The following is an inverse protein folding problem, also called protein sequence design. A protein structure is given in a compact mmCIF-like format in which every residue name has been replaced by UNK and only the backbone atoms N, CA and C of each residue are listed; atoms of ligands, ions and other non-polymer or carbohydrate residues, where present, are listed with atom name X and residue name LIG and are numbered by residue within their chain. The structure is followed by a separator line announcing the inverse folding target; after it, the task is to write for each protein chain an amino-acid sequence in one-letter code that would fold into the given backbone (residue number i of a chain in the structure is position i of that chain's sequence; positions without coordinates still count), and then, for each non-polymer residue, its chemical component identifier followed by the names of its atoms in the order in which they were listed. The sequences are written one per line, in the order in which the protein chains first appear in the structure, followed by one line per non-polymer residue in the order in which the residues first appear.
data_IF_441745110512
#
_entry.id   IF_441745110512
#
_cell.length_a   1.000
_cell.length_b   1.000
_cell.length_c   1.000
_cell.angle_alpha   90.00
_cell.angle_beta   90.00
_cell.angle_gamma   90.00
#
_symmetry.space_group_name_H-M   'P 1'
#
loop_
_entity.id
_entity.type
_entity.pdbx_description
1 polymer ?
#
# COMPACT_ATOMS: atom_id res chain seq x y z
N UNK A 1 4.64 -31.37 -42.48
CA UNK A 1 5.07 -30.94 -41.06
C UNK A 1 5.80 -30.19 -40.11
N UNK A 2 5.26 -29.74 -39.60
CA UNK A 2 5.60 -28.54 -38.66
C UNK A 2 6.72 -28.19 -38.31
N UNK A 3 7.99 -27.66 -38.27
CA UNK A 3 9.23 -28.32 -37.55
C UNK A 3 9.29 -27.68 -35.96
N UNK A 4 9.53 -29.02 -34.98
CA UNK A 4 9.37 -28.36 -34.05
C UNK A 4 11.09 -27.93 -33.29
N UNK A 5 10.30 -26.32 -33.42
CA UNK A 5 11.52 -25.90 -32.87
C UNK A 5 11.83 -26.28 -31.05
N UNK A 6 13.30 -26.13 -30.72
CA UNK A 6 13.07 -26.12 -29.87
C UNK A 6 13.47 -24.69 -29.03
N UNK A 7 12.90 -24.48 -27.63
CA UNK A 7 12.76 -23.55 -27.00
C UNK A 7 13.54 -23.31 -25.97
N UNK A 8 14.67 -22.48 -25.85
CA UNK A 8 15.49 -22.39 -24.57
C UNK A 8 14.63 -21.43 -23.78
N UNK A 9 14.36 -22.37 -22.17
CA UNK A 9 13.49 -21.27 -21.22
C UNK A 9 15.32 -20.73 -20.33
N UNK A 10 14.51 -19.45 -19.34
CA UNK A 10 16.02 -19.07 -18.81
C UNK A 10 15.31 -18.97 -17.59
N UNK A 11 15.91 -19.01 -16.11
CA UNK A 11 15.56 -18.44 -15.03
C UNK A 11 16.85 -18.13 -14.33
N UNK A 12 16.60 -18.07 -13.03
CA UNK A 12 18.11 -17.19 -11.89
C UNK A 12 17.65 -17.80 -10.72
N UNK A 13 18.83 -18.57 -9.95
CA UNK A 13 18.70 -18.97 -8.25
C UNK A 13 19.41 -17.41 -7.77
N UNK A 14 18.14 -17.48 -6.41
CA UNK A 14 19.50 -16.14 -5.80
C UNK A 14 18.80 -16.81 -4.16
N UNK A 15 19.75 -16.50 -3.44
CA UNK A 15 19.82 -16.07 -1.78
C UNK A 15 18.52 -14.81 -1.27
N UNK A 16 17.43 -15.32 -0.90
CA UNK A 16 16.32 -14.64 -0.73
C UNK A 16 16.65 -13.48 -0.17
N UNK A 17 17.74 -13.39 1.23
CA UNK A 17 17.99 -12.26 2.23
C UNK A 17 19.19 -11.66 1.20
N UNK A 18 20.40 -12.21 0.70
CA UNK A 18 21.12 -11.76 0.37
C UNK A 18 21.25 -10.65 -1.05
N UNK A 19 20.18 -11.17 -1.84
CA UNK A 19 19.18 -11.06 -3.35
C UNK A 19 20.98 -11.48 -4.06
N UNK A 20 22.18 -11.70 -3.53
CA UNK A 20 23.32 -12.64 -4.42
C UNK A 20 22.76 -13.93 -5.35
N UNK A 21 22.88 -13.77 -6.62
CA UNK A 21 23.27 -15.16 -7.62
C UNK A 21 23.86 -16.35 -6.44
N UNK A 22 22.87 -17.50 -6.93
CA UNK A 22 23.81 -19.04 -6.15
C UNK A 22 23.84 -19.75 -7.31
N UNK A 23 25.52 -19.74 -7.71
CA UNK A 23 26.25 -20.57 -8.43
C UNK A 23 26.29 -22.49 -7.92
N UNK A 24 26.71 -22.96 -8.91
CA UNK A 24 26.08 -24.26 -9.12
C UNK A 24 25.31 -25.05 -8.88
N UNK A 25 24.12 -24.26 -8.50
CA UNK A 25 22.38 -25.43 -7.87
C UNK A 25 22.07 -25.79 -8.59
N UNK A 26 21.77 -27.13 -8.48
CA UNK A 26 21.24 -28.12 -9.25
C UNK A 26 19.76 -28.00 -9.34
N UNK A 27 19.36 -28.03 -10.80
CA UNK A 27 17.99 -27.33 -10.99
C UNK A 27 17.47 -28.40 -11.94
N UNK A 28 16.42 -29.35 -11.73
CA UNK A 28 15.48 -29.79 -12.35
C UNK A 28 14.11 -30.01 -12.60
N UNK A 29 13.74 -30.45 -13.44
CA UNK A 29 12.37 -29.87 -14.03
C UNK A 29 12.42 -31.44 -14.65
N UNK A 30 10.64 -31.97 -14.02
CA UNK A 30 10.00 -32.94 -14.28
C UNK A 30 8.90 -33.08 -14.77
N UNK A 31 8.39 -33.08 -16.06
CA UNK A 31 7.18 -33.27 -16.10
C UNK A 31 6.40 -34.63 -17.05
N UNK A 32 5.01 -35.30 -16.96
CA UNK A 32 5.27 -36.49 -17.52
C UNK A 32 5.87 -36.87 -18.15
N UNK A 33 6.58 -37.16 -19.28
CA UNK A 33 7.52 -37.88 -19.91
C UNK A 33 9.11 -37.44 -19.86
N UNK A 34 8.91 -36.08 -19.52
CA UNK A 34 10.27 -35.46 -19.68
C UNK A 34 11.02 -35.07 -18.47
N UNK A 35 12.44 -35.36 -18.31
CA UNK A 35 12.83 -34.94 -16.77
C UNK A 35 14.24 -34.39 -17.18
N UNK A 36 14.68 -33.07 -16.89
CA UNK A 36 15.38 -31.79 -17.20
C UNK A 36 16.33 -31.68 -16.04
N UNK A 37 17.98 -32.01 -16.22
CA UNK A 37 18.55 -31.68 -15.15
C UNK A 37 19.63 -30.38 -15.85
N UNK A 38 19.98 -29.49 -15.13
CA UNK A 38 20.73 -28.00 -15.53
C UNK A 38 21.46 -27.78 -13.74
N UNK A 39 22.68 -26.98 -14.29
CA UNK A 39 23.09 -26.45 -13.33
C UNK A 39 23.15 -24.43 -13.42
N UNK A 40 23.51 -23.85 -12.36
CA UNK A 40 23.62 -22.63 -12.29
C UNK A 40 25.01 -22.24 -12.90
N UNK A 41 25.15 -21.25 -13.48
CA UNK A 41 26.34 -19.95 -13.51
C UNK A 41 26.52 -19.37 -12.57
N UNK A 42 27.91 -18.87 -12.69
CA UNK A 42 28.23 -17.84 -11.81
C UNK A 42 27.38 -16.47 -11.43
N UNK A 43 26.12 -16.40 -12.22
CA UNK A 43 25.72 -15.31 -12.11
C UNK A 43 23.82 -15.99 -11.37
N UNK A 44 24.12 -17.28 -11.20
CA UNK A 44 22.99 -18.21 -10.79
C UNK A 44 21.78 -18.66 -12.02
N UNK A 45 22.08 -17.69 -13.23
CA UNK A 45 21.44 -18.51 -14.42
C UNK A 45 21.51 -20.14 -15.12
N UNK A 46 20.03 -20.24 -15.00
CA UNK A 46 19.84 -21.85 -15.50
C UNK A 46 19.33 -21.57 -16.75
N UNK A 47 19.16 -22.90 -18.09
CA UNK A 47 18.76 -23.07 -18.94
C UNK A 47 18.10 -24.27 -19.40
N UNK A 48 16.89 -24.66 -19.76
CA UNK A 48 16.46 -25.52 -20.03
C UNK A 48 16.40 -25.66 -21.45
N UNK A 49 16.59 -26.59 -22.15
CA UNK A 49 16.25 -26.36 -23.98
C UNK A 49 14.80 -27.73 -24.10
N UNK A 50 13.91 -26.95 -24.52
CA UNK A 50 12.78 -28.08 -24.25
C UNK A 50 12.48 -27.86 -26.02
N UNK A 51 12.13 -29.31 -26.31
CA UNK A 51 11.08 -29.59 -27.56
C UNK A 51 9.93 -29.26 -27.11
N UNK A 52 8.98 -28.60 -27.28
CA UNK A 52 7.26 -28.95 -27.18
C UNK A 52 6.97 -29.59 -28.12
N UNK A 53 6.57 -30.97 -27.57
CA UNK A 53 5.74 -32.09 -28.90
C UNK A 53 4.52 -31.26 -28.93
N UNK A 54 3.18 -31.56 -28.95
CA UNK A 54 2.40 -31.65 -29.87
C UNK A 54 1.19 -30.44 -28.80
N UNK A 55 2.19 -30.31 -27.49
CA UNK A 55 1.60 -29.87 -26.44
C UNK A 55 2.41 -27.41 -26.49
N UNK A 56 1.52 -27.11 -26.21
CA UNK A 56 1.60 -25.37 -26.26
C UNK A 56 2.67 -25.30 -24.98
N UNK A 57 2.06 -25.81 -23.40
CA UNK A 57 2.61 -25.74 -22.31
C UNK A 57 2.72 -26.93 -22.21
N UNK A 58 3.60 -27.07 -21.49
CA UNK A 58 4.33 -28.10 -20.25
C UNK A 58 3.93 -27.56 -18.71
N UNK A 59 3.15 -28.39 -18.45
CA UNK A 59 3.06 -28.58 -16.62
C UNK A 59 4.32 -28.80 -15.79
N UNK A 60 5.29 -28.75 -14.78
CA UNK A 60 5.90 -29.69 -14.30
C UNK A 60 6.15 -29.44 -13.08
N UNK A 61 7.05 -30.05 -12.90
CA UNK A 61 7.81 -29.55 -11.31
C UNK A 61 9.26 -29.09 -11.14
N UNK A 62 9.71 -28.50 -10.86
CA UNK A 62 10.68 -27.64 -10.73
C UNK A 62 11.45 -28.26 -9.29
N UNK A 63 12.66 -28.15 -9.00
CA UNK A 63 13.23 -28.91 -7.82
C UNK A 63 14.62 -27.99 -7.74
N UNK A 64 15.14 -27.59 -6.90
CA UNK A 64 16.33 -26.32 -6.47
C UNK A 64 16.90 -27.30 -5.37
N UNK A 65 18.48 -27.43 -6.02
CA UNK A 65 18.87 -28.16 -4.21
C UNK A 65 20.63 -27.44 -4.66
N UNK A 66 20.90 -26.54 -3.45
CA UNK A 66 21.79 -26.14 -3.33
C UNK A 66 22.62 -26.15 -2.11
N UNK A 67 24.19 -26.14 -1.83
CA UNK A 67 24.28 -26.27 -0.88
C UNK A 67 24.33 -25.44 0.10
N UNK A 68 24.27 -25.71 1.37
CA UNK A 68 23.34 -24.26 2.82
C UNK A 68 22.06 -24.31 2.19
N UNK A 69 21.34 -24.52 1.59
CA UNK A 69 20.13 -24.46 1.53
C UNK A 69 19.31 -25.23 1.57
N UNK A 70 17.69 -25.28 2.73
CA UNK A 70 16.89 -26.54 2.01
C UNK A 70 16.43 -26.56 0.60
N UNK A 71 15.96 -27.80 0.42
CA UNK A 71 15.66 -28.07 -1.26
C UNK A 71 14.47 -27.60 -1.29
N UNK A 72 14.36 -26.70 -2.53
CA UNK A 72 13.42 -25.66 -3.03
C UNK A 72 12.65 -26.66 -4.02
N UNK A 73 11.15 -26.52 -4.27
CA UNK A 73 10.12 -27.60 -4.95
C UNK A 73 9.11 -26.71 -5.42
N UNK A 74 8.37 -26.76 -6.40
CA UNK A 74 7.39 -25.95 -6.81
C UNK A 74 6.76 -26.13 -8.22
N UNK A 75 5.42 -26.23 -8.50
CA UNK A 75 5.04 -26.18 -9.99
C UNK A 75 5.32 -25.29 -10.80
N UNK A 76 5.30 -25.19 -12.32
CA UNK A 76 5.73 -24.42 -12.79
C UNK A 76 4.93 -24.79 -14.45
N UNK A 77 4.78 -23.65 -15.21
CA UNK A 77 4.48 -23.79 -16.21
C UNK A 77 5.31 -23.12 -17.61
N UNK A 78 5.68 -24.20 -18.55
CA UNK A 78 6.34 -23.43 -19.57
C UNK A 78 5.47 -23.41 -20.93
N UNK A 79 5.73 -22.52 -21.44
CA UNK A 79 5.06 -22.07 -22.47
C UNK A 79 5.91 -21.45 -23.39
N UNK A 80 5.55 -21.82 -24.90
CA UNK A 80 5.85 -20.99 -26.08
C UNK A 80 6.13 -19.45 -26.19
N UNK A 81 5.06 -18.91 -25.38
CA UNK A 81 5.25 -17.68 -25.31
C UNK A 81 6.04 -16.69 -24.26
N UNK A 82 6.24 -17.40 -23.12
CA UNK A 82 7.15 -17.42 -22.11
C UNK A 82 8.43 -18.19 -21.61
N UNK A 83 9.38 -17.67 -22.14
CA UNK A 83 10.45 -17.99 -22.28
C UNK A 83 11.48 -17.93 -21.00
N UNK A 84 11.18 -16.87 -19.79
CA UNK A 84 11.55 -16.25 -18.75
C UNK A 84 11.14 -16.86 -17.30
N UNK A 85 11.86 -17.72 -16.79
CA UNK A 85 10.67 -18.40 -15.64
C UNK A 85 11.32 -17.12 -14.37
N UNK A 86 11.89 -15.93 -14.58
CA UNK A 86 12.43 -15.44 -13.47
C UNK A 86 13.64 -15.97 -12.31
N UNK A 87 13.05 -15.42 -11.17
CA UNK A 87 13.55 -15.78 -9.85
C UNK A 87 13.89 -16.75 -9.43
N UNK A 88 13.91 -17.95 -8.75
CA UNK A 88 13.89 -18.48 -7.66
C UNK A 88 14.95 -18.60 -6.56
N UNK A 89 14.12 -18.04 -5.37
CA UNK A 89 14.64 -17.32 -4.03
C UNK A 89 15.20 -18.13 -2.74
N UNK A 90 16.00 -18.96 -2.53
CA UNK A 90 16.22 -19.93 -1.18
C UNK A 90 16.78 -19.07 0.04
N UNK A 91 16.11 -19.69 1.11
CA UNK A 91 16.29 -19.60 2.50
C UNK A 91 15.53 -18.68 2.65
N UNK A 92 13.80 -18.90 2.84
CA UNK A 92 12.93 -17.92 3.41
C UNK A 92 12.32 -16.88 3.19
N UNK A 93 10.68 -16.87 3.53
CA UNK A 93 9.44 -17.29 4.09
C UNK A 93 8.78 -18.21 4.13
N UNK A 94 9.00 -19.63 4.61
CA UNK A 94 8.27 -20.76 4.21
C UNK A 94 6.82 -20.26 4.34
N UNK A 95 5.41 -21.21 3.46
CA UNK A 95 6.13 -22.99 3.26
C UNK A 95 5.71 -23.62 1.89
N UNK A 96 6.96 -24.65 1.38
CA UNK A 96 5.96 -25.20 0.59
C UNK A 96 4.26 -25.89 0.82
N UNK A 97 3.74 -25.30 -0.20
CA UNK A 97 3.08 -26.06 -0.92
C UNK A 97 2.07 -25.10 -2.52
N UNK A 98 1.86 -26.37 -3.07
CA UNK A 98 1.33 -26.05 -4.89
C UNK A 98 0.23 -25.47 -4.62
N UNK A 99 -0.14 -23.61 -4.66
CA UNK A 99 -1.36 -23.38 -4.75
C UNK A 99 -1.37 -22.22 -5.84
N UNK A 100 -2.37 -22.90 -7.16
CA UNK A 100 -3.07 -22.17 -7.77
C UNK A 100 -2.18 -20.72 -8.32
N UNK A 101 -1.93 -20.71 -9.47
CA UNK A 101 -1.92 -19.19 -10.66
C UNK A 101 -3.51 -18.71 -10.30
N UNK A 102 -3.61 -17.61 -9.36
CA UNK A 102 -4.48 -16.90 -9.57
C UNK A 102 -3.72 -15.36 -9.89
N UNK A 103 -3.44 -15.24 -11.23
CA UNK A 103 -3.40 -13.71 -11.56
C UNK A 103 -4.75 -13.01 -12.08
N UNK A 104 -5.07 -12.14 -10.79
CA UNK A 104 -5.67 -10.99 -10.86
C UNK A 104 -5.18 -10.24 -10.19
N UNK A 105 -4.88 -8.67 -10.22
CA UNK A 105 -5.21 -7.30 -9.82
C UNK A 105 -5.00 -7.45 -8.40
N UNK A 106 -3.95 -6.52 -7.56
CA UNK A 106 -4.40 -6.18 -6.54
C UNK A 106 -3.13 -5.74 -5.58
N UNK A 107 -1.96 -5.26 -5.85
CA UNK A 107 -1.20 -4.30 -5.08
C UNK A 107 -1.73 -3.54 -4.06
N UNK A 108 -1.70 -3.92 -2.80
CA UNK A 108 -1.76 -3.60 -1.87
C UNK A 108 -0.94 -3.95 -0.65
N UNK A 109 0.30 -4.12 -1.13
CA UNK A 109 1.56 -4.38 -0.28
C UNK A 109 1.58 -2.77 0.42
N UNK A 110 1.29 -2.62 1.93
CA UNK A 110 1.20 -1.82 2.36
C UNK A 110 2.29 -1.17 3.13
N UNK A 111 3.38 -0.24 2.38
CA UNK A 111 4.42 -0.12 3.05
C UNK A 111 3.50 1.39 3.91
N UNK A 112 3.77 0.31 5.28
CA UNK A 112 2.83 1.14 6.39
C UNK A 112 2.90 2.48 6.70
N UNK A 113 4.46 3.32 6.09
CA UNK A 113 4.55 4.63 5.87
C UNK A 113 3.57 5.41 5.43
N UNK A 114 3.39 4.45 4.13
CA UNK A 114 2.63 6.11 2.47
C UNK A 114 1.14 5.76 3.35
N UNK A 115 0.50 4.86 3.59
CA UNK A 115 -0.66 4.49 3.97
C UNK A 115 -1.27 6.05 5.61
N UNK A 116 -0.45 6.31 6.29
CA UNK A 116 -0.04 6.63 7.35
C UNK A 116 -0.35 8.06 7.04
N UNK A 117 0.61 8.24 6.26
CA UNK A 117 0.74 9.88 5.38
C UNK A 117 -0.25 10.29 4.34
N UNK A 118 -0.81 9.55 4.05
CA UNK A 118 -2.10 9.69 2.94
C UNK A 118 -3.49 9.92 3.94
N UNK A 119 -2.96 8.89 5.26
CA UNK A 119 -4.31 8.84 6.05
C UNK A 119 -4.69 10.42 6.67
N UNK A 120 -3.08 11.02 7.02
CA UNK A 120 -2.75 12.23 7.84
C UNK A 120 -3.81 13.14 6.45
N UNK A 121 -2.73 13.29 5.23
CA UNK A 121 -3.66 14.23 4.11
C UNK A 121 -5.00 14.18 4.20
N UNK A 122 -5.33 13.43 4.14
CA UNK A 122 -6.80 12.95 3.51
C UNK A 122 -7.55 13.87 5.27
N UNK A 123 -7.37 13.33 6.05
CA UNK A 123 -7.85 14.13 7.31
C UNK A 123 -7.60 15.73 7.39
N UNK A 124 -6.35 16.10 7.17
CA UNK A 124 -6.27 17.42 7.49
C UNK A 124 -7.09 18.76 6.04
N UNK A 125 -6.83 17.58 4.88
CA UNK A 125 -8.12 18.34 3.46
C UNK A 125 -9.30 18.37 4.27
N UNK A 126 -9.62 17.23 4.85
CA UNK A 126 -11.46 17.89 5.44
C UNK A 126 -11.01 18.22 6.65
N UNK A 127 -10.17 18.35 7.50
CA UNK A 127 -10.51 19.58 7.96
C UNK A 127 -10.80 20.95 7.81
N UNK A 128 -9.78 21.30 6.52
CA UNK A 128 -9.45 23.04 6.17
C UNK A 128 -10.91 22.86 5.60
N UNK A 129 -11.59 21.80 4.59
CA UNK A 129 -12.85 22.03 4.05
C UNK A 129 -13.90 22.27 4.95
N UNK A 130 -14.24 21.42 5.94
CA UNK A 130 -14.95 21.75 7.30
C UNK A 130 -15.03 23.26 7.66
N UNK A 131 -13.65 24.11 8.38
CA UNK A 131 -13.10 25.55 8.36
C UNK A 131 -13.66 26.24 7.89
N UNK A 132 -13.31 25.74 6.14
CA UNK A 132 -13.75 27.18 5.26
C UNK A 132 -15.28 27.14 4.83
N UNK A 133 -16.16 26.22 5.36
CA UNK A 133 -17.85 26.51 4.93
C UNK A 133 -18.04 26.57 6.50
N UNK A 134 -17.64 27.32 7.12
CA UNK A 134 -17.84 27.33 8.52
C UNK A 134 -17.70 29.33 8.21
N UNK A 135 -18.36 30.04 7.25
CA UNK A 135 -18.61 31.31 7.21
C UNK A 135 -20.27 31.65 7.34
N UNK A 136 -20.85 32.11 8.18
CA UNK A 136 -21.61 33.04 8.54
C UNK A 136 -22.54 32.91 10.30
N UNK A 137 -21.93 33.64 10.79
CA UNK A 137 -22.98 33.57 12.32
C UNK A 137 -23.82 34.26 11.95
N UNK A 138 -25.23 33.68 12.12
CA UNK A 138 -26.17 34.16 11.94
C UNK A 138 -26.88 35.27 12.81
N UNK A 139 -27.20 36.44 11.54
CA UNK A 139 -27.69 37.15 13.14
C UNK A 139 -29.38 36.75 13.65
N UNK A 140 -29.20 37.28 14.70
CA UNK A 140 -30.76 37.26 15.23
C UNK A 140 -31.34 38.15 15.15
N UNK A 141 -32.80 37.50 14.59
CA UNK A 141 -33.83 38.91 14.74
C UNK A 141 -33.98 39.88 15.86
N UNK A 142 -33.65 41.06 15.33
CA UNK A 142 -33.98 42.20 16.66
C UNK A 142 -35.56 41.72 17.13
N UNK A 143 -35.82 41.56 18.35
CA UNK A 143 -37.11 41.43 19.20
C UNK A 143 -36.89 43.10 19.56
N UNK A 144 -38.08 44.13 18.95
CA UNK A 144 -38.07 45.19 19.28
C UNK A 144 -39.13 45.24 20.66
N UNK A 145 -39.13 44.83 21.62
CA UNK A 145 -39.54 44.98 23.21
C UNK A 145 -38.54 45.60 24.19
N UNK A 146 -38.07 46.64 23.63
CA UNK A 146 -37.04 47.29 25.21
C UNK A 146 -37.29 48.62 25.24
N UNK A 147 -37.68 49.48 23.76
CA UNK A 147 -37.25 50.63 24.14
C UNK A 147 -38.81 51.75 25.02
N UNK A 148 -39.68 51.02 25.20
CA UNK A 148 -40.81 51.77 25.95
C UNK A 148 -40.20 51.87 27.37
N UNK A 149 -39.63 50.98 28.18
CA UNK A 149 -38.98 50.85 29.08
C UNK A 149 -38.31 51.94 29.64
N UNK A 150 -37.27 52.27 28.95
CA UNK A 150 -35.79 53.01 28.66
C UNK A 150 -36.67 54.42 29.07
N UNK A 151 -37.32 54.76 27.96
CA UNK A 151 -38.07 56.01 28.47
C UNK A 151 -39.06 56.32 29.20
N UNK A 152 -39.77 55.59 29.66
CA UNK A 152 -40.41 55.93 31.07
C UNK A 152 -39.73 56.06 32.29
N UNK A 153 -38.27 55.14 32.22
CA UNK A 153 -37.42 55.57 33.05
C UNK A 153 -36.56 56.90 32.87
N UNK A 154 -36.26 57.30 31.79
CA UNK A 154 -35.65 58.52 32.11
C UNK A 154 -36.49 59.30 32.54
N UNK A 155 -37.90 59.66 31.87
CA UNK A 155 -38.91 60.90 32.39
C UNK A 155 -39.37 60.42 34.03
N UNK A 156 -38.82 59.43 34.65
CA UNK A 156 -38.95 59.43 36.05
C UNK A 156 -37.39 59.94 36.87
N UNK A 157 -36.44 59.58 36.18
CA UNK A 157 -35.18 60.07 36.50
C UNK A 157 -34.97 61.86 36.67
N UNK A 158 -35.87 62.47 35.50
CA UNK A 158 -36.12 63.69 35.13
C UNK A 158 -36.58 64.44 36.13
N UNK A 159 -37.78 64.19 36.60
CA UNK A 159 -38.48 64.59 37.64
C UNK A 159 -38.14 64.53 39.09
N UNK A 160 -37.00 64.01 39.19
CA UNK A 160 -36.57 63.98 40.48
C UNK A 160 -34.90 64.54 40.89
N UNK A 161 -34.94 65.67 40.93
CA UNK A 161 -33.72 66.71 41.16
C UNK A 161 -34.43 67.99 41.69
N UNK A 162 -33.72 68.58 42.63
CA UNK A 162 -33.44 68.17 44.27
C UNK A 162 -33.75 68.83 45.06
N UNK A 163 -33.34 68.05 46.22
CA UNK A 163 -33.33 69.69 47.34
C UNK A 163 -31.52 69.42 47.79
N UNK A 164 -30.96 70.93 47.57
CA UNK A 164 -29.84 70.87 48.17
C UNK A 164 -29.70 70.49 49.68
N UNK A 165 -28.04 70.18 50.22
CA UNK A 165 -27.36 70.75 51.38
C UNK A 165 -25.96 69.25 51.19
N UNK A 166 -25.25 70.14 51.81
CA UNK A 166 -24.53 71.37 52.50
C UNK A 166 -23.18 71.41 52.97
N UNK A 167 -21.95 71.81 53.11
CA UNK A 167 -20.99 72.41 54.24
C UNK A 167 -19.78 71.34 53.65
N UNK A 168 -18.57 72.26 53.35
CA UNK A 168 -17.26 72.14 54.32
C UNK A 168 -15.98 72.06 53.59
N UNK A 169 -15.03 72.79 53.48
CA UNK A 169 -14.09 73.73 54.34
C UNK A 169 -13.24 72.85 55.16
N UNK A 170 -11.81 73.12 55.18
CA UNK A 170 -10.64 73.40 55.82
C UNK A 170 -10.26 71.51 55.64
N UNK A 171 -8.42 71.39 55.31
CA UNK A 171 -7.77 72.33 55.95
C UNK A 171 -6.53 71.58 55.30
N UNK A 172 -5.56 72.86 54.56
CA UNK A 172 -4.16 73.29 55.43
C UNK A 172 -4.11 74.47 54.92
#
# INVERSE_FOLDING_TARGET
MAKQTAISYIGRVIDYRKQAPISGAKVSFTAENNSLVTYTDLEGIYRFIVKPGDKKVLQGQIVVDAKGYPEYSSLIRLSTERKDLGDIRLGSRSKSSPSNYRSTSGSKEENSNLTVVIAIIVISFFTILAISLKSNPRREPINQQDDREFLNRYQRYQNKVPDRQRLNDFTF
#
